data_IF_284805444232
#
_entry.id   IF_284805444232
#
_cell.length_a   1.000
_cell.length_b   1.000
_cell.length_c   1.000
_cell.angle_alpha   90.00
_cell.angle_beta   90.00
_cell.angle_gamma   90.00
#
_symmetry.space_group_name_H-M   'P 1'
#
loop_
_entity.id
_entity.type
_entity.pdbx_description
1 polymer ?
#
# COMPACT_ATOMS: atom_id res chain seq x y z
N UNK A 1 27.69 6.95 -20.00
CA UNK A 1 28.46 8.17 -18.85
C UNK A 1 27.88 7.80 -17.60
N UNK A 2 28.33 6.97 -16.94
CA UNK A 2 28.06 5.88 -15.61
C UNK A 2 27.11 6.43 -14.71
N UNK A 3 26.74 5.60 -13.52
CA UNK A 3 25.63 5.77 -12.85
C UNK A 3 26.55 5.33 -11.57
N UNK A 4 27.83 6.52 -11.44
CA UNK A 4 28.78 6.39 -10.27
C UNK A 4 28.90 7.34 -9.28
N UNK A 5 27.95 8.38 -9.13
CA UNK A 5 28.12 9.36 -8.69
C UNK A 5 27.41 9.35 -7.09
N UNK A 6 26.66 8.67 -6.85
CA UNK A 6 25.52 8.49 -5.74
C UNK A 6 25.96 7.46 -4.47
N UNK A 7 26.96 6.56 -4.79
CA UNK A 7 27.51 5.88 -4.20
C UNK A 7 28.95 6.13 -3.11
N UNK A 8 28.54 7.45 -2.61
CA UNK A 8 29.44 8.00 -2.62
C UNK A 8 29.63 7.34 -0.63
N UNK A 9 30.43 6.22 -0.62
CA UNK A 9 31.46 5.68 0.35
C UNK A 9 32.25 6.52 0.95
N UNK A 10 31.24 6.71 2.58
CA UNK A 10 32.16 7.57 3.04
C UNK A 10 33.63 7.61 3.20
N UNK A 11 34.15 8.49 2.77
CA UNK A 11 35.11 8.84 2.50
C UNK A 11 36.15 8.14 3.47
N UNK A 12 36.38 7.13 3.29
CA UNK A 12 37.80 6.24 4.73
C UNK A 12 38.55 6.99 5.14
N UNK A 13 39.26 8.47 4.27
CA UNK A 13 40.18 9.35 5.30
C UNK A 13 39.54 10.35 6.11
N UNK A 14 38.71 10.30 6.38
CA UNK A 14 37.66 11.27 7.65
C UNK A 14 37.36 10.29 9.19
N UNK A 15 37.04 9.22 9.38
CA UNK A 15 36.72 8.55 10.35
C UNK A 15 35.65 9.15 10.85
N UNK A 16 34.62 9.67 10.41
CA UNK A 16 33.46 10.84 10.75
C UNK A 16 32.23 10.09 10.17
N UNK A 17 31.44 9.50 10.86
CA UNK A 17 30.15 8.94 10.33
C UNK A 17 28.52 10.42 10.07
N UNK A 18 27.98 10.37 9.74
CA UNK A 18 26.50 11.23 10.59
C UNK A 18 25.83 10.30 11.44
N UNK A 19 25.65 10.91 12.12
CA UNK A 19 24.63 10.19 12.85
C UNK A 19 23.34 10.88 13.74
N UNK A 20 22.16 10.11 13.55
CA UNK A 20 20.92 10.98 14.15
C UNK A 20 20.58 9.95 15.00
N UNK A 21 20.13 10.91 15.88
CA UNK A 21 19.79 10.30 17.56
C UNK A 21 17.94 10.51 17.28
N UNK A 22 17.53 9.13 17.04
CA UNK A 22 16.14 8.97 17.38
C UNK A 22 15.18 9.66 18.44
N UNK A 23 16.19 9.98 19.54
CA UNK A 23 15.58 10.63 21.35
C UNK A 23 14.21 9.67 21.27
N UNK A 24 14.25 8.41 21.17
CA UNK A 24 13.16 7.77 21.82
C UNK A 24 12.14 7.60 20.74
N UNK A 25 12.28 7.93 19.46
CA UNK A 25 11.24 7.47 18.18
C UNK A 25 11.62 6.14 17.51
N UNK A 26 10.44 5.16 17.44
CA UNK A 26 10.55 4.39 17.17
C UNK A 26 11.44 4.40 15.56
N UNK A 27 12.45 3.84 15.79
CA UNK A 27 13.20 3.33 14.45
C UNK A 27 12.88 2.35 13.53
N UNK A 28 11.99 2.30 12.53
CA UNK A 28 11.40 1.29 11.43
C UNK A 28 11.52 1.29 10.23
N UNK A 29 11.14 0.00 9.65
CA UNK A 29 12.11 0.49 7.80
C UNK A 29 10.80 1.11 7.29
N UNK A 30 10.51 1.37 6.33
CA UNK A 30 10.03 2.41 5.21
C UNK A 30 9.14 1.10 4.84
N UNK A 31 7.70 1.83 4.84
CA UNK A 31 6.56 1.17 4.98
C UNK A 31 6.05 0.98 3.09
N UNK A 32 5.66 -0.14 2.85
CA UNK A 32 5.76 -0.93 1.47
C UNK A 32 4.01 -0.74 1.31
N UNK A 33 3.44 -0.25 0.26
CA UNK A 33 2.17 -0.31 0.07
C UNK A 33 2.21 -0.94 -1.70
N UNK A 34 1.71 -1.98 -1.26
CA UNK A 34 1.70 -2.71 -2.80
C UNK A 34 0.13 -2.87 -3.54
N UNK A 35 -0.67 -2.06 -2.69
CA UNK A 35 -2.21 -1.61 -3.53
C UNK A 35 -2.91 -0.59 -3.13
N UNK A 36 -2.62 0.27 -3.93
CA UNK A 36 -3.17 2.03 -3.91
C UNK A 36 -3.37 2.60 -5.00
N UNK A 37 -4.77 3.12 -5.43
CA UNK A 37 -5.70 3.68 -6.38
C UNK A 37 -5.10 5.39 -6.18
N UNK A 38 -4.53 5.41 -4.71
CA UNK A 38 -4.09 7.09 -4.41
C UNK A 38 -3.63 8.24 -5.64
N UNK A 39 -2.80 7.74 -6.99
CA UNK A 39 -2.63 8.39 -7.85
C UNK A 39 -3.41 8.81 -8.78
N UNK A 40 -5.06 7.92 -8.90
CA UNK A 40 -5.51 8.54 -9.51
C UNK A 40 -6.98 9.57 -8.69
N UNK A 41 -6.60 9.51 -7.43
CA UNK A 41 -7.28 10.75 -6.39
C UNK A 41 -6.57 12.11 -6.83
N UNK A 42 -5.14 11.94 -7.06
CA UNK A 42 -4.42 13.14 -7.34
C UNK A 42 -4.72 13.42 -8.68
N UNK A 43 -4.58 12.56 -9.50
CA UNK A 43 -4.48 12.96 -11.05
C UNK A 43 -5.74 13.49 -11.46
N UNK A 44 -7.21 13.11 -10.44
CA UNK A 44 -8.47 13.32 -10.97
C UNK A 44 -9.10 13.87 -9.68
N UNK A 45 -8.41 15.12 -9.56
CA UNK A 45 -9.13 15.47 -8.15
C UNK A 45 -11.06 15.64 -7.90
N UNK A 46 -11.87 16.04 -9.38
CA UNK A 46 -12.80 15.69 -9.70
C UNK A 46 -13.43 15.46 -10.89
N UNK A 47 -15.03 14.76 -11.15
CA UNK A 47 -15.16 13.60 -11.87
C UNK A 47 -14.61 14.11 -13.31
N UNK A 48 -14.14 15.57 -13.41
CA UNK A 48 -14.26 15.74 -15.15
C UNK A 48 -12.73 16.39 -15.12
N UNK A 49 -11.74 16.42 -14.37
CA UNK A 49 -10.52 16.87 -14.49
C UNK A 49 -9.59 16.02 -14.71
N UNK A 50 -8.54 16.00 -15.67
CA UNK A 50 -7.38 14.98 -15.56
C UNK A 50 -6.57 16.35 -15.36
N UNK A 51 -5.32 16.01 -14.49
CA UNK A 51 -4.05 16.88 -14.19
C UNK A 51 -3.23 16.34 -15.11
N UNK A 52 -1.88 16.79 -15.05
CA UNK A 52 -0.70 16.63 -15.73
C UNK A 52 -0.31 15.54 -15.19
N UNK A 53 0.07 14.45 -15.90
CA UNK A 53 0.02 12.80 -15.18
C UNK A 53 1.63 13.24 -14.36
N UNK A 54 2.92 14.12 -14.42
CA UNK A 54 3.99 13.51 -14.38
C UNK A 54 3.39 14.83 -12.91
N UNK A 55 3.18 16.17 -13.04
CA UNK A 55 2.98 16.29 -12.09
C UNK A 55 2.02 15.78 -11.00
N UNK A 56 0.96 14.96 -11.22
CA UNK A 56 -0.12 13.98 -9.92
C UNK A 56 1.38 13.26 -9.67
N UNK A 57 1.98 12.12 -10.06
CA UNK A 57 3.08 11.34 -9.38
C UNK A 57 4.20 12.14 -8.95
N UNK A 58 4.68 13.49 -9.13
CA UNK A 58 5.23 14.65 -8.29
C UNK A 58 4.58 14.57 -6.62
N UNK A 59 3.24 15.23 -7.04
CA UNK A 59 2.91 15.37 -5.82
C UNK A 59 2.11 14.00 -4.78
N UNK A 60 1.96 13.07 -5.36
CA UNK A 60 1.74 12.01 -4.68
C UNK A 60 3.07 11.72 -3.93
N UNK A 61 4.28 11.37 -4.61
CA UNK A 61 5.21 10.90 -4.11
C UNK A 61 5.97 12.06 -2.89
N UNK A 62 5.76 13.07 -2.79
CA UNK A 62 5.43 13.89 -1.80
C UNK A 62 4.74 13.99 -0.65
N UNK A 63 3.62 13.12 -1.06
CA UNK A 63 2.34 13.35 -0.18
C UNK A 63 2.82 11.70 0.64
N UNK A 64 3.29 10.69 -0.34
CA UNK A 64 3.40 9.22 0.35
C UNK A 64 4.59 8.94 1.24
N UNK A 65 5.65 10.06 1.13
CA UNK A 65 6.67 10.28 2.00
C UNK A 65 6.23 10.86 3.21
N UNK A 66 5.63 11.95 3.42
CA UNK A 66 4.86 12.02 4.57
C UNK A 66 4.32 10.97 5.22
N UNK A 67 3.35 10.08 4.81
CA UNK A 67 2.62 8.88 5.17
C UNK A 67 3.56 7.73 5.66
N UNK A 68 5.13 7.97 5.55
CA UNK A 68 6.15 6.80 5.88
C UNK A 68 6.01 5.61 4.27
N UNK A 69 5.15 5.98 3.50
CA UNK A 69 5.77 5.09 1.99
C UNK A 69 6.47 5.42 1.52
N UNK A 70 7.76 4.51 1.61
CA UNK A 70 8.90 4.36 0.60
C UNK A 70 9.26 3.56 -0.32
N UNK A 71 7.89 2.73 -0.66
CA UNK A 71 7.56 1.95 -2.02
C UNK A 71 6.22 1.92 -2.14
N UNK A 72 5.93 2.20 -3.00
CA UNK A 72 4.25 2.16 -3.55
C UNK A 72 4.49 1.70 -4.49
N UNK A 73 3.28 0.84 -5.15
CA UNK A 73 2.90 -0.09 -6.27
C UNK A 73 1.21 0.55 -6.55
N UNK A 74 1.31 1.80 -7.43
CA UNK A 74 0.64 2.59 -8.32
C UNK A 74 -0.69 0.94 -9.25
N UNK A 75 -2.11 0.96 -8.30
CA UNK A 75 -2.97 0.05 -8.86
C UNK A 75 -4.01 0.40 -9.51
N UNK A 76 -3.19 0.68 -10.74
CA UNK A 76 -4.04 1.06 -12.33
C UNK A 76 -5.21 -0.21 -13.00
N UNK A 77 -5.98 0.79 -12.98
CA UNK A 77 -7.28 -0.41 -13.55
C UNK A 77 -7.49 -0.66 -14.97
N UNK A 78 -7.47 -1.62 -15.40
CA UNK A 78 -7.95 -1.99 -16.75
C UNK A 78 -9.58 -2.54 -17.02
N UNK A 79 -10.11 -1.40 -17.48
CA UNK A 79 -11.66 -1.94 -17.69
C UNK A 79 -11.82 -2.32 -19.22
N UNK A 80 -13.14 -3.16 -19.12
CA UNK A 80 -13.70 -3.32 -20.59
C UNK A 80 -15.02 -1.64 -20.43
N UNK A 81 -15.75 -2.08 -19.35
CA UNK A 81 -16.92 -0.89 -19.02
C UNK A 81 -16.69 0.09 -17.62
N UNK A 82 -17.09 1.11 -17.86
CA UNK A 82 -16.88 1.78 -16.53
C UNK A 82 -18.66 1.70 -16.26
N UNK A 83 -18.64 0.71 -14.97
CA UNK A 83 -19.82 0.62 -13.98
C UNK A 83 -20.71 1.67 -13.31
N UNK A 84 -20.01 2.09 -12.23
CA UNK A 84 -19.90 2.79 -11.30
C UNK A 84 -19.83 4.54 -12.02
N UNK A 85 -18.73 5.32 -11.57
CA UNK A 85 -18.79 6.73 -12.17
C UNK A 85 -17.19 6.61 -13.22
N UNK A 86 -17.67 7.45 -14.21
CA UNK A 86 -16.69 7.83 -15.34
C UNK A 86 -15.92 8.60 -14.89
N UNK A 87 -14.71 8.30 -14.57
CA UNK A 87 -13.32 9.01 -13.98
C UNK A 87 -12.48 9.04 -15.18
N UNK A 88 -12.33 10.34 -15.47
CA UNK A 88 -11.91 10.09 -17.17
C UNK A 88 -10.03 9.73 -16.39
N UNK A 89 -9.71 9.70 -15.67
CA UNK A 89 -8.23 9.20 -15.34
C UNK A 89 -8.41 7.68 -15.91
N UNK A 90 -9.55 7.08 -15.78
CA UNK A 90 -9.73 5.40 -15.84
C UNK A 90 -10.03 5.16 -17.23
N UNK A 91 -9.98 6.33 -18.21
CA UNK A 91 -9.76 5.91 -19.85
C UNK A 91 -8.66 5.34 -20.27
N UNK A 92 -8.37 4.12 -21.33
CA UNK A 92 -7.23 3.67 -21.38
C UNK A 92 -5.94 4.36 -21.61
N UNK A 93 -6.30 5.44 -22.28
CA UNK A 93 -5.28 6.34 -23.09
C UNK A 93 -4.55 6.90 -21.43
N UNK A 94 -5.42 7.62 -20.40
CA UNK A 94 -4.99 7.96 -19.34
C UNK A 94 -3.97 6.70 -18.86
N UNK A 95 -4.71 5.64 -18.52
CA UNK A 95 -4.44 4.56 -18.08
C UNK A 95 -2.87 4.23 -18.47
N UNK A 96 -2.87 4.13 -19.60
CA UNK A 96 -2.18 3.38 -20.28
C UNK A 96 -0.30 4.53 -20.21
N UNK A 97 -0.65 6.12 -20.88
CA UNK A 97 0.43 6.69 -20.21
C UNK A 97 1.10 6.95 -18.55
N UNK A 98 -0.45 6.76 -17.71
CA UNK A 98 0.17 6.25 -16.26
C UNK A 98 1.54 5.07 -16.23
N UNK A 99 1.44 3.97 -16.76
CA UNK A 99 1.95 2.96 -17.12
C UNK A 99 3.31 3.52 -17.78
N UNK A 100 3.39 3.81 -18.65
CA UNK A 100 4.43 4.66 -18.73
C UNK A 100 5.78 5.65 -18.18
N UNK A 101 4.46 6.65 -17.40
CA UNK A 101 5.43 7.26 -16.28
C UNK A 101 5.68 6.28 -15.50
N UNK A 102 4.97 5.78 -15.41
CA UNK A 102 5.57 4.87 -13.65
C UNK A 102 6.74 4.23 -14.35
N UNK A 103 6.99 3.26 -15.24
CA UNK A 103 8.00 2.53 -15.67
C UNK A 103 9.30 3.62 -15.78
N UNK A 104 9.26 4.65 -16.59
CA UNK A 104 9.75 5.72 -16.67
C UNK A 104 10.74 6.10 -15.31
N UNK A 105 10.33 6.56 -13.95
CA UNK A 105 10.30 6.77 -12.80
C UNK A 105 11.44 5.50 -12.66
N UNK A 106 10.67 4.18 -12.23
CA UNK A 106 11.79 2.91 -12.11
C UNK A 106 13.29 2.80 -12.78
N UNK A 107 12.61 3.22 -14.17
CA UNK A 107 14.24 3.15 -14.84
C UNK A 107 15.02 4.24 -14.71
N UNK A 108 14.88 5.42 -13.33
CA UNK A 108 15.52 6.11 -13.54
C UNK A 108 15.39 7.30 -14.29
N UNK A 109 14.82 7.40 -14.86
CA UNK A 109 14.54 8.12 -16.44
C UNK A 109 14.34 9.68 -15.65
N UNK A 110 13.42 9.60 -14.90
CA UNK A 110 13.64 10.85 -13.19
C UNK A 110 13.69 10.56 -12.74
N UNK A 111 15.08 11.49 -12.03
CA UNK A 111 15.27 10.98 -10.48
C UNK A 111 15.41 11.92 -9.31
N UNK A 112 13.94 13.05 -9.36
CA UNK A 112 13.79 13.59 -8.71
C UNK A 112 12.76 13.32 -7.34
N UNK A 113 12.36 11.98 -7.44
CA UNK A 113 11.20 11.36 -6.90
C UNK A 113 11.88 11.25 -5.56
N UNK A 114 11.28 10.84 -4.50
CA UNK A 114 11.53 10.83 -3.15
C UNK A 114 11.68 9.58 -2.47
N UNK A 115 10.38 8.45 -3.42
CA UNK A 115 10.54 6.82 -2.86
C UNK A 115 10.57 6.27 -4.19
N UNK A 116 10.30 4.83 -4.33
CA UNK A 116 9.98 3.96 -4.86
C UNK A 116 8.78 3.84 -5.92
N UNK A 117 8.32 4.01 -6.87
CA UNK A 117 7.48 3.83 -7.52
C UNK A 117 7.59 2.51 -8.30
N UNK A 118 5.90 1.63 -8.32
CA UNK A 118 6.13 0.55 -8.81
C UNK A 118 4.53 0.62 -9.32
N UNK A 119 4.16 -0.58 -10.32
CA UNK A 119 2.85 -0.96 -11.44
C UNK A 119 2.67 -1.88 -10.56
N UNK A 120 1.21 -1.77 -9.97
CA UNK A 120 0.17 -2.97 -9.88
C UNK A 120 -0.95 -2.78 -10.82
N UNK A 121 -0.82 -3.85 -11.75
CA UNK A 121 -2.08 -3.29 -12.69
C UNK A 121 -2.88 -4.63 -12.55
N UNK A 122 -4.23 -3.96 -12.62
CA UNK A 122 -5.69 -4.50 -12.17
C UNK A 122 -5.84 -4.40 -13.12
N UNK A 123 -6.68 -6.01 -13.62
CA UNK A 123 -7.34 -6.73 -14.54
C UNK A 123 -8.29 -7.12 -14.63
N UNK A 124 -9.57 -6.10 -15.11
CA UNK A 124 -10.84 -6.76 -14.97
C UNK A 124 -11.16 -7.79 -15.99
N UNK A 125 -12.24 -8.87 -15.59
CA UNK A 125 -12.23 -9.91 -16.54
C UNK A 125 -13.30 -9.27 -17.94
N UNK A 126 -13.65 -8.35 -17.69
CA UNK A 126 -14.67 -7.67 -18.96
C UNK A 126 -13.93 -6.96 -19.78
N UNK A 127 -12.47 -6.83 -19.57
CA UNK A 127 -11.55 -5.93 -20.42
C UNK A 127 -11.39 -6.92 -21.77
N UNK A 128 -11.82 -7.62 -22.49
CA UNK A 128 -12.05 -8.38 -23.73
C UNK A 128 -11.29 -7.62 -24.56
N UNK A 129 -11.52 -6.81 -24.72
CA UNK A 129 -10.96 -5.89 -26.32
C UNK A 129 -9.69 -5.17 -25.79
N UNK A 130 -8.86 -4.93 -24.68
CA UNK A 130 -7.98 -4.64 -24.51
C UNK A 130 -6.88 -6.03 -24.07
N UNK A 131 -7.31 -7.22 -24.36
CA UNK A 131 -6.76 -8.53 -24.35
C UNK A 131 -5.05 -8.13 -24.68
N UNK A 132 -4.36 -8.06 -25.93
CA UNK A 132 -3.40 -7.55 -26.76
C UNK A 132 -2.82 -6.98 -25.66
N UNK A 133 -3.61 -5.20 -25.23
CA UNK A 133 -2.58 -4.51 -24.45
C UNK A 133 -2.12 -5.09 -23.09
N UNK A 134 -3.10 -5.39 -22.63
CA UNK A 134 -2.28 -6.43 -21.25
C UNK A 134 -1.23 -7.35 -21.26
N UNK A 135 -1.61 -8.17 -22.01
CA UNK A 135 -0.28 -8.87 -22.81
C UNK A 135 0.68 -8.04 -22.93
N UNK A 136 0.74 -7.21 -23.82
CA UNK A 136 1.97 -5.86 -23.81
C UNK A 136 2.44 -5.34 -22.89
N UNK A 137 1.57 -4.89 -21.79
CA UNK A 137 2.16 -4.35 -20.62
C UNK A 137 2.86 -5.25 -20.34
N UNK A 138 2.78 -6.50 -19.82
CA UNK A 138 3.30 -7.74 -19.47
C UNK A 138 4.46 -8.21 -19.68
N UNK A 139 4.57 -8.11 -20.97
CA UNK A 139 5.88 -8.48 -21.76
C UNK A 139 6.74 -7.46 -21.62
N UNK A 140 6.30 -5.87 -21.80
CA UNK A 140 7.46 -5.20 -21.78
C UNK A 140 7.95 -5.04 -20.52
N UNK A 141 7.99 -5.63 -19.43
CA UNK A 141 8.54 -5.33 -18.24
C UNK A 141 7.87 -3.97 -17.25
N UNK A 142 6.72 -3.86 -17.56
CA UNK A 142 6.57 -2.22 -17.00
C UNK A 142 5.40 -2.42 -15.65
N UNK A 143 5.10 -3.95 -15.77
CA UNK A 143 4.00 -4.57 -14.50
C UNK A 143 5.05 -5.20 -13.60
N UNK A 144 4.95 -4.98 -12.21
CA UNK A 144 5.65 -5.26 -10.98
C UNK A 144 4.55 -6.34 -10.30
N UNK A 145 3.24 -6.03 -10.38
CA UNK A 145 2.32 -6.96 -9.65
C UNK A 145 1.05 -7.08 -10.87
N UNK A 146 0.41 -8.22 -11.16
CA UNK A 146 -1.06 -8.06 -11.67
C UNK A 146 -1.93 -8.71 -11.05
N UNK A 147 -3.20 -8.03 -10.31
CA UNK A 147 -4.70 -8.80 -10.17
C UNK A 147 -5.22 -9.32 -11.23
N UNK A 148 -6.66 -9.76 -10.83
CA UNK A 148 -7.85 -10.74 -12.12
C UNK A 148 -8.47 -10.25 -11.16
N UNK A 149 -9.78 -9.17 -11.35
CA UNK A 149 -10.68 -8.68 -10.81
C UNK A 149 -11.97 -9.15 -11.70
N UNK A 150 -13.09 -9.89 -10.58
CA UNK A 150 -14.53 -9.28 -11.52
C UNK A 150 -15.52 -9.01 -10.37
N UNK A 151 -15.94 -7.72 -10.97
CA UNK A 151 -17.12 -6.79 -10.12
C UNK A 151 -18.33 -7.19 -10.28
N UNK A 152 -18.71 -8.21 -11.09
CA UNK A 152 -20.03 -8.71 -11.38
C UNK A 152 -20.88 -8.29 -10.22
N UNK A 153 -21.91 -8.20 -10.88
CA UNK A 153 -22.52 -7.99 -9.39
C UNK A 153 -23.31 -9.41 -8.89
N UNK A 154 -23.45 -9.95 -7.89
CA UNK A 154 -23.81 -11.24 -7.69
C UNK A 154 -22.62 -12.03 -7.20
N UNK A 155 -21.82 -11.55 -7.18
CA UNK A 155 -20.15 -12.45 -6.54
C UNK A 155 -19.20 -11.27 -5.66
N UNK A 156 -18.10 -12.48 -5.67
CA UNK A 156 -17.16 -11.40 -5.05
C UNK A 156 -17.56 -10.10 -3.76
N UNK A 157 -16.91 -9.31 -3.76
CA UNK A 157 -17.05 -8.19 -3.03
C UNK A 157 -18.75 -7.31 -3.30
N UNK A 158 -19.11 -7.29 -4.43
CA UNK A 158 -20.95 -6.76 -4.63
C UNK A 158 -21.33 -8.42 -4.69
N UNK A 159 -21.81 -9.38 -3.58
CA UNK A 159 -22.16 -10.82 -3.82
C UNK A 159 -23.92 -10.68 -3.08
N UNK A 160 -23.84 -9.53 -2.17
CA UNK A 160 -25.24 -8.75 -1.92
C UNK A 160 -25.35 -7.55 -2.92
N UNK A 161 -26.68 -7.78 -3.91
CA UNK A 161 -27.01 -6.98 -5.27
C UNK A 161 -28.01 -5.38 -4.21
N UNK A 162 -28.24 -5.90 -2.87
CA UNK A 162 -28.48 -3.88 -2.44
C UNK A 162 -27.38 -3.46 -2.29
N UNK A 163 -26.11 -3.98 -1.60
CA UNK A 163 -25.25 -3.29 -1.27
C UNK A 163 -24.48 -2.63 -2.37
N UNK A 164 -25.11 -3.87 -3.89
CA UNK A 164 -24.32 -2.82 -4.95
C UNK A 164 -25.40 -2.24 -5.76
N UNK A 165 -26.37 -2.15 -5.43
CA UNK A 165 -27.56 -0.89 -5.93
C UNK A 165 -27.35 0.18 -4.92
N UNK A 166 -27.12 0.35 -3.25
CA UNK A 166 -26.66 1.52 -2.74
C UNK A 166 -25.85 1.98 -2.89
N UNK A 167 -24.66 1.41 -3.19
CA UNK A 167 -23.20 1.82 -3.74
C UNK A 167 -23.39 2.65 -5.08
N UNK A 168 -24.33 1.87 -6.18
CA UNK A 168 -24.21 2.45 -7.42
C UNK A 168 -25.29 3.96 -7.23
N UNK A 169 -26.28 4.07 -6.31
CA UNK A 169 -26.95 5.34 -6.15
C UNK A 169 -25.90 6.25 -5.32
N UNK A 170 -24.95 5.79 -4.42
CA UNK A 170 -24.01 6.76 -4.02
C UNK A 170 -23.47 7.31 -5.04
N UNK A 171 -22.70 6.99 -6.12
CA UNK A 171 -21.87 7.60 -7.44
C UNK A 171 -22.70 8.06 -8.64
N UNK A 172 -23.81 7.34 -8.68
CA UNK A 172 -25.55 7.74 -9.94
C UNK A 172 -26.30 8.61 -9.11
N UNK A 173 -26.95 9.13 -9.85
CA UNK A 173 -28.81 9.60 -10.02
C UNK A 173 -29.07 8.16 -10.83
N UNK A 174 -29.28 7.37 -9.99
CA UNK A 174 -30.13 6.09 -10.91
C UNK A 174 -31.57 5.72 -10.17
N UNK A 175 -32.79 5.33 -11.18
CA UNK A 175 -33.62 4.52 -10.25
C UNK A 175 -32.84 2.99 -9.99
N UNK A 176 -34.57 2.70 -9.25
CA UNK A 176 -34.25 0.73 -8.86
C UNK A 176 -34.30 -0.16 -10.13
N UNK A 177 -35.07 0.66 -11.52
CA UNK A 177 -35.05 0.55 -12.45
C UNK A 177 -34.11 -0.41 -13.38
N UNK A 178 -33.11 1.55 -13.46
CA UNK A 178 -31.45 1.53 -14.00
C UNK A 178 -30.82 0.39 -12.96
N UNK A 179 -30.68 0.14 -12.36
CA UNK A 179 -30.01 -0.78 -11.29
C UNK A 179 -29.79 -1.85 -11.96
N UNK A 180 -31.46 -2.52 -11.64
CA UNK A 180 -32.32 -3.99 -12.31
C UNK A 180 -30.99 -4.08 -13.71
N UNK A 181 -31.70 -3.06 -14.66
CA UNK A 181 -30.95 -3.06 -16.15
C UNK A 181 -29.48 -3.41 -16.08
N UNK A 182 -28.45 -2.35 -15.16
CA UNK A 182 -27.04 -2.81 -15.01
C UNK A 182 -27.07 -3.88 -15.12
N UNK A 183 -26.99 -4.52 -13.96
CA UNK A 183 -26.91 -5.88 -12.90
C UNK A 183 -27.14 -6.59 -13.80
N UNK A 184 -27.82 -6.76 -15.13
CA UNK A 184 -27.90 -7.46 -15.60
C UNK A 184 -27.20 -7.39 -17.50
N UNK A 185 -27.15 -6.54 -17.19
CA UNK A 185 -25.98 -5.81 -18.84
C UNK A 185 -24.62 -6.30 -17.98
N UNK A 186 -24.29 -6.37 -17.20
CA UNK A 186 -22.99 -6.91 -16.13
C UNK A 186 -22.62 -8.20 -16.28
N UNK A 187 -23.84 -8.94 -15.62
CA UNK A 187 -23.74 -10.57 -15.67
C UNK A 187 -23.72 -11.17 -16.88
N UNK A 188 -24.28 -10.32 -18.08
CA UNK A 188 -24.31 -11.41 -19.52
C UNK A 188 -23.19 -10.31 -20.33
N UNK A 189 -22.33 -9.65 -19.78
CA UNK A 189 -21.37 -9.19 -20.55
C UNK A 189 -20.08 -10.18 -20.84
N UNK A 190 -18.94 -10.08 -21.78
CA UNK A 190 -18.53 -11.02 -22.43
C UNK A 190 -17.04 -11.01 -21.19
N UNK A 191 -16.58 -11.82 -20.95
CA UNK A 191 -15.23 -11.89 -19.62
C UNK A 191 -13.81 -12.38 -20.79
N UNK A 192 -12.90 -12.32 -19.96
CA UNK A 192 -11.67 -13.11 -20.22
C UNK A 192 -12.06 -14.37 -19.72
N UNK A 193 -12.15 -15.23 -20.93
CA UNK A 193 -11.70 -16.55 -20.71
C UNK A 193 -10.39 -17.20 -19.68
N UNK A 194 -10.64 -18.21 -19.32
CA UNK A 194 -10.02 -19.09 -18.34
C UNK A 194 -8.38 -19.41 -19.16
N UNK A 195 -9.14 -19.95 -20.58
CA UNK A 195 -7.56 -19.77 -21.07
C UNK A 195 -6.79 -18.48 -22.01
N UNK A 196 -7.15 -17.31 -21.57
CA UNK A 196 -7.04 -15.98 -21.76
C UNK A 196 -6.28 -15.51 -20.59
N UNK A 197 -7.28 -16.18 -19.20
CA UNK A 197 -6.12 -15.80 -17.96
C UNK A 197 -4.52 -16.43 -17.71
N UNK A 198 -5.30 -17.51 -18.03
CA UNK A 198 -4.07 -18.71 -18.05
C UNK A 198 -2.45 -18.19 -19.15
N UNK A 199 -2.70 -17.70 -19.56
CA UNK A 199 -2.01 -17.22 -21.28
C UNK A 199 -1.51 -15.52 -20.41
N UNK A 200 -2.58 -15.17 -19.77
CA UNK A 200 -1.73 -13.86 -19.19
C UNK A 200 -0.70 -14.22 -18.07
N UNK A 201 -1.38 -14.86 -16.80
CA UNK A 201 -0.77 -15.49 -16.08
C UNK A 201 0.93 -15.90 -16.31
N UNK A 202 0.98 -16.97 -16.98
CA UNK A 202 2.25 -17.36 -17.85
C UNK A 202 2.96 -16.33 -18.27
N UNK A 203 2.68 -15.50 -18.98
CA UNK A 203 3.59 -14.58 -19.10
C UNK A 203 3.83 -13.55 -18.06
N UNK A 204 2.89 -13.12 -17.32
CA UNK A 204 3.51 -13.03 -16.20
C UNK A 204 4.50 -13.38 -15.16
N UNK A 205 4.50 -15.20 -15.00
CA UNK A 205 5.72 -15.66 -14.41
C UNK A 205 6.57 -15.40 -14.88
N UNK A 206 6.67 -15.62 -16.59
CA UNK A 206 7.96 -15.90 -17.66
C UNK A 206 8.87 -14.10 -17.14
N UNK A 207 7.77 -13.05 -16.77
CA UNK A 207 8.25 -11.92 -16.30
C UNK A 207 8.70 -11.71 -15.20
N UNK A 208 8.36 -12.68 -14.01
CA UNK A 208 8.89 -12.61 -12.69
C UNK A 208 7.70 -11.90 -11.76
N UNK A 209 6.31 -11.28 -12.54
CA UNK A 209 5.56 -10.39 -12.04
C UNK A 209 4.62 -11.31 -10.93
N UNK A 210 4.20 -11.02 -9.84
CA UNK A 210 3.35 -11.84 -8.82
C UNK A 210 2.36 -11.09 -9.21
N UNK A 211 1.63 -12.47 -9.04
CA UNK A 211 0.18 -12.25 -9.33
C UNK A 211 -0.93 -12.90 -8.48
N UNK A 212 -2.16 -11.88 -7.88
CA UNK A 212 -2.96 -11.88 -6.96
C UNK A 212 -4.38 -12.01 -7.92
N UNK A 213 -5.28 -12.63 -6.82
CA UNK A 213 -6.71 -12.94 -6.92
C UNK A 213 -6.92 -11.70 -6.23
N UNK A 214 -8.27 -11.12 -6.39
CA UNK A 214 -9.03 -9.74 -5.90
C UNK A 214 -10.47 -10.19 -5.38
N UNK A 215 -11.28 -10.31 -3.79
CA UNK A 215 -12.31 -10.46 -4.10
C UNK A 215 -12.54 -11.65 -4.39
N UNK A 216 -11.88 -12.90 -3.07
CA UNK A 216 -12.06 -14.08 -3.04
C UNK A 216 -13.03 -14.27 -2.02
N UNK A 217 -14.02 -15.18 -3.05
CA UNK A 217 -15.32 -15.35 -2.27
C UNK A 217 -15.58 -16.74 -2.25
N UNK A 218 -14.44 -17.93 -3.13
CA UNK A 218 -15.36 -18.99 -2.66
C UNK A 218 -13.59 -19.79 -2.72
N UNK A 219 -13.70 -21.29 -2.51
CA UNK A 219 -12.78 -22.43 -2.72
C UNK A 219 -12.53 -22.31 -4.22
N UNK A 220 -13.24 -22.57 -4.86
CA UNK A 220 -13.28 -23.01 -6.14
C UNK A 220 -12.05 -21.90 -7.18
N UNK A 221 -12.63 -20.52 -6.79
CA UNK A 221 -11.76 -19.45 -6.71
C UNK A 221 -10.32 -19.47 -6.65
N UNK A 222 -9.98 -19.64 -5.39
CA UNK A 222 -8.70 -19.83 -5.02
C UNK A 222 -8.15 -20.85 -5.51
N UNK A 223 -8.81 -21.88 -5.71
CA UNK A 223 -8.24 -23.39 -6.48
C UNK A 223 -8.02 -22.82 -7.91
N UNK A 224 -8.14 -22.10 -8.61
CA UNK A 224 -8.52 -21.91 -10.06
C UNK A 224 -6.89 -20.73 -10.23
N UNK A 225 -6.86 -19.79 -8.68
CA UNK A 225 -5.87 -18.93 -8.75
C UNK A 225 -4.68 -19.43 -8.61
N UNK A 226 -4.85 -20.22 -7.41
CA UNK A 226 -3.53 -21.19 -7.15
C UNK A 226 -3.11 -21.87 -8.04
N UNK A 227 -3.51 -22.85 -8.93
CA UNK A 227 -3.11 -23.19 -10.40
C UNK A 227 -2.45 -22.15 -11.01
N UNK A 228 -2.55 -21.05 -11.18
CA UNK A 228 -2.39 -19.71 -11.75
C UNK A 228 -1.09 -19.30 -11.06
N UNK A 229 -0.51 -20.23 -10.19
CA UNK A 229 0.61 -19.73 -9.44
C UNK A 229 0.77 -18.42 -8.97
N UNK A 230 -0.80 -18.00 -8.02
CA UNK A 230 -1.28 -16.41 -8.03
C UNK A 230 -0.50 -16.92 -6.31
N UNK A 231 0.11 -15.79 -5.65
CA UNK A 231 0.67 -15.77 -4.17
C UNK A 231 0.16 -14.87 -3.25
N UNK A 232 -0.84 -14.25 -4.01
CA UNK A 232 -1.44 -13.12 -3.02
C UNK A 232 -3.35 -13.43 -3.31
N UNK A 233 -3.66 -13.21 -2.39
CA UNK A 233 -5.37 -12.97 -2.17
C UNK A 233 -5.84 -11.48 -1.14
N UNK A 234 -6.09 -10.83 -2.75
CA UNK A 234 -6.36 -9.25 -2.25
C UNK A 234 -8.03 -8.98 -1.40
N UNK A 235 -8.59 -8.65 -0.45
CA UNK A 235 -9.66 -8.35 -0.11
C UNK A 235 -10.15 -9.89 -0.20
N UNK A 236 -9.71 -10.96 0.59
CA UNK A 236 -10.98 -11.86 0.95
C UNK A 236 -11.96 -11.46 1.47
N UNK A 237 -13.22 -12.03 0.98
CA UNK A 237 -14.61 -11.48 2.09
C UNK A 237 -14.84 -11.68 3.09
N UNK A 238 -14.53 -13.28 3.24
CA UNK A 238 -14.79 -13.88 4.84
C UNK A 238 -13.15 -14.35 5.41
N UNK A 239 -13.49 -14.75 6.86
CA UNK A 239 -12.78 -14.93 7.58
C UNK A 239 -11.98 -16.47 7.33
N UNK A 240 -13.09 -17.40 6.99
CA UNK A 240 -12.98 -18.66 6.09
C UNK A 240 -12.05 -18.95 4.91
N UNK A 241 -12.65 -17.93 4.20
CA UNK A 241 -11.87 -17.86 2.46
C UNK A 241 -10.15 -17.12 2.73
N UNK A 242 -10.20 -15.73 3.72
CA UNK A 242 -8.46 -15.58 4.33
C UNK A 242 -7.67 -17.07 4.94
N UNK A 243 -8.42 -17.70 5.67
CA UNK A 243 -7.63 -18.94 6.19
C UNK A 243 -7.46 -19.94 4.90
N UNK A 244 -8.27 -19.92 4.25
CA UNK A 244 -8.15 -20.71 3.07
C UNK A 244 -7.06 -20.51 2.15
N UNK A 245 -6.91 -19.65 1.74
CA UNK A 245 -5.85 -18.54 1.22
C UNK A 245 -4.66 -19.04 1.59
N UNK A 246 -4.54 -18.43 3.73
CA UNK A 246 -2.65 -18.63 3.72
C UNK A 246 -3.04 -19.84 3.88
N UNK A 247 -3.85 -20.93 4.11
CA UNK A 247 -3.23 -22.28 4.04
C UNK A 247 -2.80 -23.35 2.70
N UNK A 248 -2.94 -22.11 1.81
CA UNK A 248 -2.48 -22.51 0.33
C UNK A 248 -1.35 -22.15 0.02
N UNK A 249 -0.72 -20.91 0.98
CA UNK A 249 0.75 -20.48 0.96
C UNK A 249 0.51 -18.63 0.65
N UNK A 250 -0.61 -18.52 0.37
CA UNK A 250 -0.64 -16.91 -0.35
C UNK A 250 -1.17 -16.12 0.83
N UNK A 251 -0.39 -14.80 0.64
CA UNK A 251 -0.41 -13.85 1.25
C UNK A 251 -1.43 -13.27 1.37
N UNK A 252 -2.67 -12.74 2.25
CA UNK A 252 -3.81 -12.12 2.36
C UNK A 252 -3.30 -10.88 2.65
N UNK A 253 -4.30 -9.76 2.07
CA UNK A 253 -4.35 -8.11 1.80
C UNK A 253 -5.84 -8.10 2.53
N UNK A 254 -5.58 -7.39 3.46
CA UNK A 254 -6.77 -6.10 3.88
C UNK A 254 -6.45 -4.66 3.42
N UNK A 255 -7.47 -3.49 3.74
CA UNK A 255 -7.54 -2.49 3.44
C UNK A 255 -6.95 -1.72 5.34
N UNK A 256 -6.08 -0.72 5.26
CA UNK A 256 -6.11 -0.22 6.63
C UNK A 256 -6.79 0.90 6.69
N UNK A 257 -8.05 1.45 6.01
CA UNK A 257 -8.73 2.00 6.28
C UNK A 257 -10.00 1.25 6.97
N UNK A 258 -10.29 -0.04 6.23
CA UNK A 258 -10.87 -1.25 7.37
C UNK A 258 -10.45 -0.95 8.67
N UNK A 259 -9.05 -1.50 8.78
CA UNK A 259 -8.58 -1.48 10.45
C UNK A 259 -9.11 -0.05 11.40
N UNK A 260 -9.27 1.09 10.34
CA UNK A 260 -9.39 2.09 11.45
C UNK A 260 -10.73 2.58 11.33
N UNK A 261 -11.45 1.85 10.61
CA UNK A 261 -12.73 2.25 10.20
C UNK A 261 -13.76 1.26 11.55
N UNK A 262 -12.86 -0.03 11.74
CA UNK A 262 -13.34 -1.31 12.51
C UNK A 262 -14.39 -2.23 11.77
N UNK A 263 -14.58 -1.82 10.28
CA UNK A 263 -15.18 -2.68 9.78
C UNK A 263 -15.49 -2.42 8.29
N UNK A 264 -15.49 -3.33 8.03
CA UNK A 264 -15.67 -3.41 5.99
C UNK A 264 -16.92 -2.06 5.75
N UNK A 265 -16.77 -1.42 4.89
CA UNK A 265 -17.39 -0.26 4.31
C UNK A 265 -18.90 -1.31 3.29
N UNK A 266 -18.67 -2.13 2.74
CA UNK A 266 -19.33 -3.31 1.84
C UNK A 266 -19.97 -4.47 2.57
N UNK A 267 -19.47 -4.46 4.23
CA UNK A 267 -19.90 -5.27 5.25
C UNK A 267 -19.59 -6.71 5.07
N UNK A 268 -18.49 -6.97 4.18
CA UNK A 268 -17.37 -8.23 4.58
C UNK A 268 -16.77 -8.20 5.79
N UNK A 269 -15.47 -8.94 5.39
CA UNK A 269 -14.62 -9.01 6.45
C UNK A 269 -13.81 -8.05 7.60
N UNK A 270 -14.02 -8.10 8.03
CA UNK A 270 -13.38 -7.07 9.56
C UNK A 270 -11.70 -7.10 9.25
N UNK A 271 -10.98 -6.36 8.84
CA UNK A 271 -9.22 -6.24 9.00
C UNK A 271 -8.80 -6.36 10.23
N UNK A 272 -10.04 -6.26 11.40
CA UNK A 272 -9.11 -6.24 12.68
C UNK A 272 -9.08 -7.58 13.11
N UNK A 273 -10.32 -8.03 12.83
CA UNK A 273 -10.67 -9.55 13.00
C UNK A 273 -9.82 -10.38 12.54
N UNK A 274 -9.92 -10.17 11.24
CA UNK A 274 -8.64 -11.49 10.11
C UNK A 274 -6.96 -11.05 10.52
N UNK A 275 -7.08 -9.88 11.02
CA UNK A 275 -5.38 -9.93 11.79
C UNK A 275 -4.96 -10.16 12.93
N UNK A 276 -6.18 -10.33 13.66
CA UNK A 276 -6.31 -11.17 15.21
C UNK A 276 -6.30 -12.59 15.12
N UNK A 277 -6.95 -13.12 14.01
CA UNK A 277 -6.75 -14.84 14.16
C UNK A 277 -5.83 -14.92 12.83
N UNK A 278 -4.98 -14.13 12.24
CA UNK A 278 -3.68 -14.46 11.76
C UNK A 278 -4.23 -14.86 10.01
N UNK A 279 -5.32 -14.82 9.60
CA UNK A 279 -5.76 -14.72 8.82
C UNK A 279 -5.34 -13.57 7.67
N UNK A 280 -4.58 -12.62 7.68
CA UNK A 280 -4.34 -11.51 7.32
C UNK A 280 -3.15 -11.01 7.64
N UNK A 281 -2.10 -11.30 6.73
CA UNK A 281 -0.91 -10.81 7.07
C UNK A 281 -0.04 -9.74 6.05
N UNK A 282 -0.85 -9.05 5.29
CA UNK A 282 -0.53 -7.48 4.57
C UNK A 282 -1.30 -6.70 4.58
N UNK A 283 -1.28 -4.95 5.16
CA UNK A 283 -2.46 -4.00 5.12
C UNK A 283 -1.92 -3.33 3.45
N UNK A 284 -2.69 -2.75 3.23
CA UNK A 284 -2.43 -1.67 1.92
C UNK A 284 -3.14 -0.65 2.59
N UNK A 285 -2.87 0.56 1.71
CA UNK A 285 -3.67 1.72 2.02
C UNK A 285 -4.88 2.09 0.72
N UNK A 286 -4.89 1.01 -0.15
CA UNK A 286 -6.06 1.26 -0.85
C UNK A 286 -6.40 2.93 -1.46
N UNK A 287 -7.43 3.71 -0.82
CA UNK A 287 -7.84 5.00 -1.53
C UNK A 287 -6.99 5.99 -0.65
N UNK A 288 -6.22 5.57 0.84
CA UNK A 288 -6.15 6.79 1.91
C UNK A 288 -4.10 6.17 2.35
N UNK A 289 -3.62 6.43 1.85
CA UNK A 289 -2.55 6.18 2.50
C UNK A 289 -1.71 6.64 3.91
N UNK A 290 -2.89 7.32 4.48
CA UNK A 290 -2.41 8.08 5.91
C UNK A 290 -3.05 7.28 6.94
N UNK A 291 -3.89 6.33 6.26
CA UNK A 291 -4.28 4.89 7.14
C UNK A 291 -3.24 3.86 7.50
N UNK A 292 -2.19 3.82 6.82
CA UNK A 292 -0.91 2.42 7.05
C UNK A 292 -0.90 2.59 8.28
N UNK A 293 0.36 3.69 8.56
CA UNK A 293 0.48 3.74 9.93
C UNK A 293 -0.60 4.12 10.95
N UNK A 294 -1.28 4.97 10.98
CA UNK A 294 -2.28 4.50 11.85
C UNK A 294 -3.15 3.15 11.80
N UNK A 295 -3.44 2.62 11.30
CA UNK A 295 -3.69 1.08 11.64
C UNK A 295 -2.52 0.20 12.13
N UNK A 296 -1.59 0.44 12.45
CA UNK A 296 -0.45 -0.02 12.81
C UNK A 296 -0.54 0.10 14.19
N UNK A 297 -0.84 1.44 14.91
CA UNK A 297 -0.95 1.53 15.71
C UNK A 297 -2.33 1.32 16.67
N UNK A 298 -3.52 1.87 15.82
CA UNK A 298 -4.45 1.20 16.36
C UNK A 298 -4.62 -0.64 16.43
N UNK A 299 -4.29 -1.17 16.08
CA UNK A 299 -4.13 -2.75 15.78
C UNK A 299 -2.95 -2.94 17.43
N UNK A 300 -2.02 -2.36 17.72
CA UNK A 300 -1.34 -1.97 18.76
C UNK A 300 -1.85 -2.18 19.83
N UNK A 301 -2.89 -0.54 20.29
CA UNK A 301 -4.09 -0.56 21.13
C UNK A 301 -4.95 -0.54 21.11
N UNK A 302 -5.94 -1.65 20.24
CA UNK A 302 -7.02 -1.74 20.50
C UNK A 302 -7.07 -3.43 20.04
N UNK A 303 -6.60 -4.25 19.02
CA UNK A 303 -6.32 -5.42 18.97
C UNK A 303 -4.95 -6.16 19.99
N UNK A 304 -3.72 -5.39 20.81
CA UNK A 304 -3.11 -5.96 21.79
C UNK A 304 -2.16 -6.29 20.57
N UNK A 305 -1.93 -6.06 19.49
CA UNK A 305 -1.16 -6.36 18.63
C UNK A 305 0.58 -6.25 19.07
N UNK A 306 1.47 -7.16 19.46
CA UNK A 306 2.90 -6.27 19.27
C UNK A 306 3.15 -5.68 18.32
N UNK A 307 3.76 -4.93 18.55
CA UNK A 307 3.78 -3.24 17.67
C UNK A 307 5.29 -3.71 16.51
N UNK A 308 6.01 -4.93 16.54
CA UNK A 308 6.83 -5.11 15.67
C UNK A 308 6.11 -6.54 14.60
N UNK A 309 5.30 -7.31 15.32
CA UNK A 309 4.12 -7.89 14.19
C UNK A 309 3.05 -6.71 13.46
N UNK A 310 2.55 -5.65 14.21
CA UNK A 310 1.78 -4.95 13.34
C UNK A 310 2.52 -3.74 12.31
N UNK A 311 3.82 -3.74 12.50
CA UNK A 311 4.73 -2.91 11.17
C UNK A 311 5.14 -3.92 10.71
N UNK A 312 5.28 -5.52 10.71
CA UNK A 312 5.35 -6.49 9.79
C UNK A 312 4.41 -6.19 8.45
N UNK A 313 3.38 -6.16 8.80
CA UNK A 313 1.88 -6.22 7.84
C UNK A 313 2.05 -5.18 6.67
N UNK A 314 2.68 -4.33 7.51
CA UNK A 314 3.18 -2.68 6.32
C UNK A 314 4.74 -2.79 5.33
N UNK A 315 5.28 -3.75 5.76
CA UNK A 315 6.79 -3.65 5.82
C UNK A 315 7.60 -4.90 5.01
N UNK A 316 8.25 -6.01 5.83
CA UNK A 316 8.23 -7.17 5.54
C UNK A 316 7.60 -8.28 4.72
N UNK A 317 6.27 -8.25 5.01
CA UNK A 317 5.39 -9.22 5.02
C UNK A 317 4.68 -8.46 3.26
N UNK A 318 4.49 -7.38 3.34
CA UNK A 318 4.46 -6.81 1.39
C UNK A 318 5.72 -7.07 0.35
N UNK A 319 6.30 -6.79 1.29
CA UNK A 319 8.00 -6.76 0.79
C UNK A 319 7.63 -8.60 -0.04
N UNK A 320 7.29 -9.20 0.64
CA UNK A 320 7.58 -10.92 0.37
C UNK A 320 6.31 -11.33 -0.76
N UNK A 321 5.39 -10.75 -0.08
CA UNK A 321 4.13 -10.71 -1.17
C UNK A 321 4.84 -10.19 -2.56
N UNK A 322 5.72 -8.92 -2.67
CA UNK A 322 5.79 -8.20 -3.98
C UNK A 322 6.62 -8.76 -4.53
N UNK A 323 7.57 -9.64 -4.34
CA UNK A 323 9.17 -10.65 -4.58
C UNK A 323 10.29 -9.64 -4.90
N UNK A 324 10.05 -8.63 -3.33
CA UNK A 324 11.11 -7.54 -3.00
C UNK A 324 11.87 -7.83 -1.84
N UNK A 325 11.77 -8.40 -0.93
CA UNK A 325 11.73 -8.68 0.17
C UNK A 325 13.44 -8.74 0.27
N UNK A 326 14.07 -9.36 0.04
CA UNK A 326 15.81 -8.99 -0.67
C UNK A 326 16.15 -7.90 -0.47
N UNK A 327 15.34 -6.91 -1.44
CA UNK A 327 16.30 -5.12 -1.03
C UNK A 327 15.65 -4.49 -0.28
N UNK A 328 14.04 -4.50 0.18
CA UNK A 328 13.81 -3.35 1.28
C UNK A 328 12.51 -4.29 2.51
N UNK A 329 11.80 -3.84 3.28
CA UNK A 329 11.37 -4.29 3.89
C UNK A 329 11.48 -4.37 5.29
N UNK A 330 12.98 -4.27 5.56
CA UNK A 330 13.37 -4.89 7.00
C UNK A 330 14.79 -4.18 7.43
N UNK A 331 14.77 -3.58 8.08
CA UNK A 331 16.81 -3.13 8.47
C UNK A 331 17.36 -4.28 8.53
N UNK A 332 18.44 -4.51 7.72
CA UNK A 332 19.02 -5.88 7.69
C UNK A 332 20.37 -5.38 6.61
N UNK A 333 21.66 -5.98 6.94
CA UNK A 333 22.61 -5.49 6.22
C UNK A 333 22.76 -5.97 4.91
N UNK A 334 22.96 -5.24 3.85
CA UNK A 334 22.68 -5.52 2.32
C UNK A 334 21.47 -5.28 1.64
N UNK A 335 20.47 -4.79 2.64
CA UNK A 335 19.80 -4.05 2.15
C UNK A 335 19.41 -2.82 1.61
N UNK A 336 18.52 -1.96 0.89
CA UNK A 336 18.31 -0.72 1.07
C UNK A 336 18.00 -0.13 1.96
N UNK A 337 18.71 1.60 2.95
CA UNK A 337 18.48 1.81 3.84
C UNK A 337 17.07 2.90 3.68
N UNK A 338 16.31 2.15 3.95
CA UNK A 338 14.53 2.69 3.77
C UNK A 338 14.66 2.70 5.09
N UNK A 339 14.40 4.02 6.11
CA UNK A 339 14.13 4.19 7.33
C UNK A 339 13.37 5.51 7.89
N UNK A 340 12.41 4.93 8.95
CA UNK A 340 11.70 5.83 9.22
C UNK A 340 11.72 6.18 10.41
N UNK A 341 11.95 7.30 10.88
CA UNK A 341 11.89 8.16 12.78
C UNK A 341 10.03 8.31 13.15
N UNK A 342 9.40 7.64 13.37
CA UNK A 342 7.95 7.72 14.24
C UNK A 342 8.20 7.98 15.35
N UNK A 343 6.84 9.14 15.70
CA UNK A 343 6.75 9.47 17.16
C UNK A 343 5.26 9.22 17.29
N UNK A 344 5.02 8.83 18.40
CA UNK A 344 3.68 9.60 19.32
C UNK A 344 3.43 11.18 19.42
N UNK A 345 2.22 11.73 18.79
CA UNK A 345 2.35 13.17 19.23
C UNK A 345 0.87 13.28 20.09
N UNK A 346 0.94 13.89 20.79
CA UNK A 346 -0.77 14.45 21.64
C UNK A 346 -1.58 14.86 20.94
N UNK A 347 -2.75 14.75 20.84
CA UNK A 347 -3.31 15.27 19.07
C UNK A 347 -4.95 16.17 20.11
N UNK A 348 -4.74 16.64 21.34
CA UNK A 348 -5.48 16.59 21.97
C UNK A 348 -7.07 15.83 22.93
N UNK A 349 -7.93 16.53 23.43
CA UNK A 349 -8.68 15.97 24.50
C UNK A 349 -9.21 14.46 23.52
N UNK A 350 -9.31 13.13 23.47
CA UNK A 350 -10.15 12.11 23.20
C UNK A 350 -10.99 12.09 24.16
N UNK A 351 -12.38 11.75 23.81
CA UNK A 351 -13.28 10.30 24.10
C UNK A 351 -12.79 9.66 24.44
N UNK A 352 -12.58 8.91 26.00
CA UNK A 352 -12.43 7.81 26.26
C UNK A 352 -13.27 7.05 26.21
N UNK A 353 -13.28 5.84 25.60
CA UNK A 353 -14.20 4.44 25.95
C UNK A 353 -13.37 3.28 26.37
N UNK A 354 -12.36 3.80 27.32
CA UNK A 354 -11.77 2.73 28.51
C UNK A 354 -10.38 3.06 28.77
N UNK A 355 -9.97 2.36 29.80
CA UNK A 355 -8.96 2.94 30.72
C UNK A 355 -7.43 2.42 29.71
N UNK A 356 -6.47 3.46 29.49
CA UNK A 356 -5.47 3.52 29.17
C UNK A 356 -4.50 4.09 30.41
N UNK A 357 -2.95 3.38 29.93
CA UNK A 357 -1.89 3.82 30.84
C UNK A 357 -0.77 5.11 30.21
N UNK A 358 -1.70 6.19 30.93
CA UNK A 358 -1.18 7.55 30.21
C UNK A 358 -2.63 8.87 30.53
N UNK A 359 -3.36 8.25 31.32
CA UNK A 359 -4.10 9.02 31.33
C UNK A 359 -3.32 10.15 32.77
N UNK A 360 -4.11 11.41 32.34
CA UNK A 360 -3.70 13.35 32.75
C UNK A 360 -4.52 12.76 34.39
N UNK A 361 -3.82 13.49 35.38
CA UNK A 361 -4.77 13.97 36.27
C UNK A 361 -6.07 14.02 36.59
N UNK A 362 -6.29 14.72 35.75
CA UNK A 362 -8.15 14.82 35.14
C UNK A 362 -8.72 13.43 34.57
N UNK A 363 -8.47 12.94 34.66
CA UNK A 363 -8.81 11.03 34.19
C UNK A 363 -8.84 11.05 32.53
N UNK A 364 -8.50 12.23 32.12
CA UNK A 364 -8.97 11.62 30.43
C UNK A 364 -7.68 11.26 29.93
N UNK A 365 -8.02 10.23 28.96
CA UNK A 365 -6.82 9.73 27.99
C UNK A 365 -6.09 11.00 27.17
N UNK A 366 -4.94 11.35 27.39
CA UNK A 366 -4.56 11.95 25.74
C UNK A 366 -4.31 11.38 24.51
N UNK A 367 -5.00 11.46 23.60
CA UNK A 367 -4.84 11.05 22.52
C UNK A 367 -3.68 11.53 22.15
N UNK A 368 -3.38 10.24 21.33
CA UNK A 368 -1.72 10.45 20.61
C UNK A 368 -2.29 9.65 18.91
N UNK A 369 -1.20 9.97 18.33
CA UNK A 369 -0.98 10.26 16.78
C UNK A 369 0.13 10.08 16.80
N UNK A 370 0.45 8.78 15.78
CA UNK A 370 1.45 8.66 15.10
C UNK A 370 2.49 9.63 13.68
N UNK A 371 2.90 9.87 13.59
CA UNK A 371 3.91 10.88 12.69
C UNK A 371 5.19 10.49 12.14
N UNK A 372 5.02 10.71 11.35
CA UNK A 372 6.15 10.12 10.56
C UNK A 372 7.46 11.74 10.74
N UNK A 373 8.13 11.20 11.80
CA UNK A 373 9.26 12.81 11.87
C UNK A 373 10.59 12.90 10.81
N UNK A 374 11.26 11.58 10.71
CA UNK A 374 12.13 11.85 9.79
C UNK A 374 11.93 10.64 8.33
N UNK A 375 12.16 10.85 6.86
CA UNK A 375 12.52 9.17 6.30
C UNK A 375 13.54 9.23 5.27
N UNK A 376 14.19 8.71 5.36
CA UNK A 376 15.41 8.41 4.61
C UNK A 376 14.63 7.16 3.57
N UNK A 377 15.20 7.41 2.15
CA UNK A 377 14.98 6.38 0.97
C UNK A 377 16.70 6.30 0.82
N UNK A 378 16.93 4.99 0.52
CA UNK A 378 18.02 4.48 0.30
C UNK A 378 19.47 5.20 1.14
N UNK A 379 18.95 5.69 2.41
CA UNK A 379 20.25 6.06 3.03
C UNK A 379 20.01 7.97 2.45
N UNK A 380 19.33 8.19 2.09
CA UNK A 380 18.98 9.66 1.84
C UNK A 380 17.95 10.26 2.55
N UNK A 381 18.00 11.20 3.72
CA UNK A 381 17.39 11.93 4.42
C UNK A 381 15.87 12.85 2.91
N UNK A 382 15.30 12.27 2.91
CA UNK A 382 13.97 13.22 1.92
C UNK A 382 12.96 13.55 2.31
N UNK A 383 12.35 13.45 4.38
CA UNK A 383 11.48 13.79 4.57
C UNK A 383 11.99 13.92 6.34
N UNK A 384 11.51 15.57 6.64
CA UNK A 384 11.60 15.78 7.87
C UNK A 384 10.50 16.97 8.17
N UNK A 385 9.98 16.21 9.52
CA UNK A 385 9.19 17.36 10.05
C UNK A 385 9.13 17.43 11.39
N UNK A 386 8.88 18.87 12.04
CA UNK A 386 9.16 19.34 13.55
C UNK A 386 7.12 19.23 13.97
N UNK A 387 7.22 18.84 15.03
CA UNK A 387 5.82 18.93 15.91
C UNK A 387 6.21 19.74 17.08
N UNK A 388 5.19 20.78 17.25
CA UNK A 388 5.25 21.54 18.57
C UNK A 388 5.62 21.31 19.76
N UNK A 389 5.40 20.00 20.40
CA UNK A 389 5.34 19.19 21.58
C UNK A 389 6.74 18.56 21.45
N UNK A 390 7.77 18.99 20.77
CA UNK A 390 9.28 18.70 20.61
C UNK A 390 9.68 19.25 21.72
N UNK A 391 10.89 18.70 22.44
CA UNK A 391 11.45 20.02 23.62
C UNK A 391 12.05 21.11 22.91
N UNK A 392 12.14 22.24 23.01
CA UNK A 392 12.63 23.38 21.90
C UNK A 392 14.46 23.04 22.25
N UNK A 393 15.13 22.12 22.49
CA UNK A 393 16.28 21.52 21.87
C UNK A 393 17.04 21.38 20.59
N UNK A 394 15.74 20.92 19.29
CA UNK A 394 15.85 20.61 18.65
C UNK A 394 16.37 21.80 17.12
N UNK A 395 16.92 22.85 17.69
CA UNK A 395 16.91 23.87 16.74
C UNK A 395 18.68 23.66 16.42
N UNK A 396 19.14 22.67 16.78
CA UNK A 396 20.34 22.04 16.18
C UNK A 396 20.22 21.08 15.55
N UNK A 397 20.76 21.01 14.13
CA UNK A 397 20.65 19.44 13.64
C UNK A 397 21.07 18.86 14.62
N UNK A 398 20.06 17.78 14.35
CA UNK A 398 20.47 16.41 15.49
C UNK A 398 21.49 15.55 14.25
N UNK A 399 22.20 16.28 13.24
CA UNK A 399 23.64 14.96 12.83
C UNK A 399 24.70 15.39 13.02
N UNK A 400 24.89 14.71 14.15
CA UNK A 400 26.55 14.75 14.91
C UNK A 400 27.53 13.87 14.08
N UNK A 401 28.39 14.32 13.72
CA UNK A 401 29.80 13.91 13.35
C UNK A 401 30.41 13.02 14.41
N UNK A 402 30.16 11.65 14.38
CA UNK A 402 31.00 10.81 15.23
C UNK A 402 31.88 10.01 14.72
N UNK A 403 33.65 10.20 14.97
CA UNK A 403 34.28 9.40 14.85
C UNK A 403 34.05 7.53 14.73
N UNK A 404 34.80 6.75 14.02
CA UNK A 404 34.29 5.24 14.45
C UNK A 404 34.83 4.57 15.39
N UNK A 405 35.77 5.28 16.01
CA UNK A 405 36.53 4.84 17.52
C UNK A 405 35.50 5.47 18.89
N UNK A 406 34.65 5.88 18.49
CA UNK A 406 33.24 6.78 19.54
C UNK A 406 32.01 5.47 19.70
N UNK A 407 32.37 4.91 18.00
CA UNK A 407 30.94 3.92 17.74
C UNK A 407 31.10 2.62 18.35
N UNK A 408 32.80 2.11 18.28
CA UNK A 408 33.35 0.93 18.79
C UNK A 408 33.40 0.77 20.55
N UNK A 409 33.07 1.77 20.86
CA UNK A 409 33.36 1.78 22.79
C UNK A 409 31.88 0.99 22.64
N UNK A 410 32.54 -0.30 23.64
CA UNK A 410 31.37 -0.86 24.31
C UNK A 410 30.44 0.36 25.11
N UNK A 411 29.13 -0.20 24.91
CA UNK A 411 27.99 1.00 26.02
C UNK A 411 28.43 0.61 26.97
N UNK A 412 29.21 1.63 27.96
CA UNK A 412 29.40 1.05 29.42
C UNK A 412 27.90 0.89 29.86
N UNK A 413 27.74 -0.39 31.02
CA UNK A 413 26.38 -0.51 31.08
C UNK A 413 26.37 0.88 32.67
N UNK A 414 24.75 1.14 31.96
CA UNK A 414 24.01 2.04 33.03
C UNK A 414 24.09 0.99 34.30
N UNK A 415 24.49 1.24 35.28
CA UNK A 415 24.30 0.69 36.77
C UNK A 415 22.60 1.60 36.86
#
# INVERSE_FOLDING_TARGET
MGASDFDAQPDATMGVLPVVDARGAYVVPGLIDIHSDYVENVASPRPSVVMDLSTSLYKADRELVSHGVTTIFHSLSVYGAHVFDHKPIRDFGNVSALIDRVAALRAGEERDHLIRHRLHMRVELDSVDLYDDIESFLRSGKVDLVSFMDHTPGQGQYRDLLVFGDTLKGYRDVSDEDVRDIVRQQQESQKLTYAQITALAAVARERGVSIASHDDDSEDKLAFMDGLEATISEFPISLDIARAARARGMHTIAGAPNVMLGHSHSGNLSAREAVQAGAIDVLCSDYYPAALLDAVFTLRDQCGLDIAKAFALVTINPAKAAGIADEVGSIAVGKRADVLLVREISCGEGESSGEHPGARPDGRAARTMPVVTRAFVGGRSVFRSHYPDQPLGYGRDPEQLVSLDQLTRPLAKAV
#
